data_IF_566352662477
#
_entry.id   IF_566352662477
#
_cell.length_a   1.000
_cell.length_b   1.000
_cell.length_c   1.000
_cell.angle_alpha   90.00
_cell.angle_beta   90.00
_cell.angle_gamma   90.00
#
_symmetry.space_group_name_H-M   'P 1'
#
loop_
_entity.id
_entity.type
_entity.pdbx_description
1 polymer ?
#
# COMPACT_ATOMS: atom_id res chain seq x y z
N UNK A 1 -14.36 -2.65 1.87
CA UNK A 1 -14.22 -4.02 2.52
C UNK A 1 -12.80 -3.94 2.92
N UNK A 2 -11.83 -3.63 4.25
CA UNK A 2 -10.40 -4.07 4.58
C UNK A 2 -9.97 -4.98 4.32
N UNK A 3 -9.60 -5.11 3.23
CA UNK A 3 -8.35 -6.72 2.42
C UNK A 3 -7.74 -7.17 3.69
N UNK A 4 -7.28 -6.47 4.80
CA UNK A 4 -6.82 -6.72 6.10
C UNK A 4 -7.71 -7.35 6.40
N UNK A 5 -8.69 -7.27 7.09
CA UNK A 5 -10.28 -7.68 7.77
C UNK A 5 -10.38 -9.20 6.96
N UNK A 6 -10.81 -8.77 5.75
CA UNK A 6 -11.54 -10.04 4.75
C UNK A 6 -10.73 -11.07 4.91
N UNK A 7 -9.35 -11.10 5.15
CA UNK A 7 -8.38 -12.20 5.10
C UNK A 7 -7.73 -12.41 6.21
N UNK A 8 -8.38 -12.28 6.88
CA UNK A 8 -7.59 -11.86 8.87
C UNK A 8 -7.11 -13.05 9.22
N UNK A 9 -8.05 -14.52 9.10
CA UNK A 9 -8.28 -15.87 9.16
C UNK A 9 -7.29 -16.32 8.38
N UNK A 10 -6.19 -15.67 7.49
CA UNK A 10 -5.64 -15.88 6.22
C UNK A 10 -4.38 -15.55 6.48
N UNK A 11 -3.91 -14.97 7.23
CA UNK A 11 -2.63 -13.68 7.41
C UNK A 11 -2.12 -14.63 8.70
N UNK A 12 -1.02 -15.47 7.72
CA UNK A 12 0.07 -16.15 9.00
C UNK A 12 0.88 -14.99 9.83
N UNK A 13 0.71 -14.14 9.64
CA UNK A 13 1.92 -13.08 9.91
C UNK A 13 2.12 -12.08 8.89
N UNK A 14 3.00 -10.72 9.47
CA UNK A 14 3.91 -9.74 8.71
C UNK A 14 5.28 -10.56 8.36
N UNK A 15 5.65 -10.17 6.62
CA UNK A 15 7.17 -10.26 6.94
C UNK A 15 8.15 -9.23 6.49
N UNK A 16 8.95 -9.28 7.41
CA UNK A 16 10.11 -8.27 7.12
C UNK A 16 11.33 -8.48 6.67
N UNK A 17 12.03 -8.19 5.82
CA UNK A 17 12.70 -8.72 4.94
C UNK A 17 13.75 -7.36 4.22
N UNK A 18 15.30 -7.60 3.81
CA UNK A 18 15.63 -6.41 3.62
C UNK A 18 15.97 -6.07 2.17
N UNK A 19 15.60 -6.95 1.18
CA UNK A 19 16.59 -6.22 -0.25
C UNK A 19 15.30 -6.37 -1.62
N UNK A 20 14.81 -7.23 -1.58
CA UNK A 20 13.45 -6.98 -2.57
C UNK A 20 12.62 -7.78 -2.27
N UNK A 21 11.26 -7.51 -2.30
CA UNK A 21 10.28 -8.22 -1.96
C UNK A 21 9.20 -7.89 -4.07
N UNK A 22 9.69 -9.22 -4.78
CA UNK A 22 9.16 -9.18 -5.72
C UNK A 22 7.77 -10.09 -5.41
N UNK A 23 6.47 -9.26 -5.35
CA UNK A 23 5.23 -10.00 -4.98
C UNK A 23 4.81 -10.36 -6.93
N UNK A 24 5.36 -11.83 -7.03
CA UNK A 24 4.85 -11.88 -8.46
C UNK A 24 3.17 -12.49 -8.20
N UNK A 25 2.08 -11.32 -8.08
CA UNK A 25 0.56 -12.06 -8.13
C UNK A 25 0.25 -10.80 -8.57
N UNK A 26 -0.77 -10.72 -9.02
CA UNK A 26 -1.92 -9.83 -9.30
C UNK A 26 -3.12 -9.44 -7.90
N UNK A 27 -2.97 -8.15 -6.85
CA UNK A 27 -3.87 -8.15 -6.25
C UNK A 27 -5.02 -7.60 -6.76
N UNK A 28 -6.05 -8.87 -6.91
CA UNK A 28 -7.26 -8.71 -7.96
C UNK A 28 -8.39 -7.24 -7.58
N UNK A 29 -7.95 -6.89 -6.34
CA UNK A 29 -9.12 -5.60 -6.10
C UNK A 29 -8.18 -4.36 -6.71
N UNK A 30 -6.47 -4.63 -7.42
CA UNK A 30 -6.13 -3.52 -7.66
C UNK A 30 -6.19 -3.80 -9.25
N UNK A 31 -5.83 -4.92 -10.03
CA UNK A 31 -5.48 -5.44 -11.41
C UNK A 31 -6.03 -5.16 -12.29
N UNK A 32 -7.26 -4.09 -12.18
CA UNK A 32 -8.38 -3.65 -13.22
C UNK A 32 -8.75 -2.40 -12.62
N UNK A 33 -9.01 -0.94 -13.50
CA UNK A 33 -9.97 -0.48 -13.41
C UNK A 33 -11.83 -0.52 -12.80
N UNK A 34 -11.95 -1.62 -13.33
CA UNK A 34 -13.51 -1.76 -12.39
C UNK A 34 -13.46 -2.58 -10.89
N UNK A 35 -12.52 -3.02 -10.68
CA UNK A 35 -12.20 -3.79 -9.19
C UNK A 35 -11.31 -2.47 -8.57
N UNK A 36 -10.41 -1.69 -9.02
CA UNK A 36 -9.75 -0.26 -8.16
C UNK A 36 -10.95 0.40 -7.96
N UNK A 37 -12.11 0.99 -8.86
CA UNK A 37 -13.07 1.35 -8.36
C UNK A 37 -14.07 0.96 -7.50
N UNK A 38 -14.58 -0.22 -7.49
CA UNK A 38 -14.86 -1.42 -6.34
C UNK A 38 -14.56 -1.28 -5.29
N UNK A 39 -12.49 -1.01 -5.25
CA UNK A 39 -11.82 -0.85 -3.67
C UNK A 39 -12.32 0.65 -3.41
N UNK A 40 -12.98 1.54 -4.06
CA UNK A 40 -12.73 3.15 -4.00
C UNK A 40 -14.55 3.11 -2.79
N UNK A 41 -14.77 2.38 -3.71
CA UNK A 41 -16.39 2.33 -3.44
C UNK A 41 -16.17 1.77 -2.17
N UNK A 42 -15.75 0.65 -1.46
CA UNK A 42 -16.01 0.01 -0.53
C UNK A 42 -15.04 0.46 0.64
N UNK A 43 -14.12 1.74 -0.02
CA UNK A 43 -13.63 1.80 1.33
C UNK A 43 -14.56 3.78 1.74
N UNK A 44 -15.58 3.84 1.11
CA UNK A 44 -15.67 4.86 0.96
C UNK A 44 -15.19 6.42 0.55
N UNK A 45 -14.40 5.90 -0.75
CA UNK A 45 -13.82 7.11 -1.46
C UNK A 45 -14.17 7.55 -2.03
N UNK A 46 -14.71 8.57 -3.16
CA UNK A 46 -14.95 9.72 -4.10
C UNK A 46 -13.98 9.59 -4.90
N UNK A 47 -14.45 9.39 -6.13
CA UNK A 47 -13.31 9.33 -7.77
C UNK A 47 -12.55 11.28 -7.44
N UNK A 48 -13.61 12.16 -6.76
CA UNK A 48 -13.53 13.44 -6.87
C UNK A 48 -12.44 13.38 -5.60
N UNK A 49 -12.70 12.68 -4.81
CA UNK A 49 -11.08 12.50 -3.46
C UNK A 49 -10.06 11.91 -3.72
N UNK A 50 -9.97 11.20 -5.21
CA UNK A 50 -9.07 10.40 -5.22
C UNK A 50 -7.42 10.90 -5.57
N UNK A 51 -6.91 12.57 -5.45
CA UNK A 51 -5.94 12.64 -5.86
C UNK A 51 -5.90 13.04 -3.92
N UNK A 52 -6.46 13.13 -3.51
CA UNK A 52 -6.12 13.24 -2.01
C UNK A 52 -6.11 12.16 -1.34
N UNK A 53 -7.01 11.45 -1.51
CA UNK A 53 -6.74 9.70 -0.99
C UNK A 53 -5.30 9.24 -1.49
N UNK A 54 -5.02 9.18 -3.11
CA UNK A 54 -3.73 8.65 -2.76
C UNK A 54 -2.41 9.57 -2.37
N UNK A 55 -2.89 10.78 -2.63
CA UNK A 55 -1.64 11.45 -1.64
C UNK A 55 -1.02 11.21 -0.09
N UNK A 56 -2.49 11.03 0.76
CA UNK A 56 -2.24 10.39 2.00
C UNK A 56 -1.87 9.17 2.26
N UNK A 57 -1.88 7.92 1.14
CA UNK A 57 -1.63 6.57 1.06
C UNK A 57 -0.10 6.76 0.56
N UNK A 58 -0.21 7.77 -0.22
CA UNK A 58 1.85 7.83 -0.53
C UNK A 58 2.30 8.73 0.51
N UNK A 59 2.35 9.76 1.16
CA UNK A 59 3.08 10.08 2.16
C UNK A 59 2.92 9.26 3.79
N UNK A 60 2.00 8.52 3.78
CA UNK A 60 1.94 7.47 4.81
C UNK A 60 3.08 6.36 5.07
N UNK A 61 3.05 6.06 3.37
CA UNK A 61 4.14 4.51 3.15
C UNK A 61 5.39 5.58 3.41
N UNK A 62 5.73 6.60 2.53
CA UNK A 62 6.84 7.43 2.57
C UNK A 62 7.55 7.28 4.03
N UNK A 63 6.31 7.87 5.16
CA UNK A 63 6.91 8.16 6.61
C UNK A 63 7.04 7.29 6.72
N UNK A 64 6.43 5.78 7.12
CA UNK A 64 7.09 4.47 7.37
C UNK A 64 8.30 3.91 6.96
N UNK A 65 8.69 4.23 5.70
CA UNK A 65 9.96 4.13 5.17
C UNK A 65 10.80 4.78 5.86
N UNK A 66 10.61 6.09 5.51
CA UNK A 66 11.83 7.05 6.43
C UNK A 66 12.06 6.78 7.87
N UNK A 67 10.81 6.12 8.81
CA UNK A 67 11.01 6.16 10.01
C UNK A 67 11.80 4.53 10.61
N UNK A 68 11.70 3.50 9.38
CA UNK A 68 12.22 2.45 9.13
C UNK A 68 13.88 2.54 8.98
N UNK A 69 14.23 3.21 8.02
CA UNK A 69 15.36 3.25 7.48
C UNK A 69 16.22 4.16 8.82
N UNK A 70 15.60 5.03 9.19
CA UNK A 70 16.41 6.31 10.27
C UNK A 70 16.82 4.78 11.67
N UNK A 71 15.80 4.00 11.71
CA UNK A 71 16.29 2.96 12.88
C UNK A 71 16.92 2.19 12.17
N UNK A 72 17.05 1.68 11.32
CA UNK A 72 18.62 1.03 10.98
C UNK A 72 19.46 1.47 10.39
N UNK A 73 19.41 2.95 10.84
CA UNK A 73 20.77 3.60 10.28
C UNK A 73 21.53 3.82 8.75
N UNK A 74 20.50 3.81 8.06
CA UNK A 74 20.40 3.90 6.59
C UNK A 74 20.38 4.69 5.70
N UNK A 75 20.72 5.27 4.70
CA UNK A 75 19.83 6.89 4.20
C UNK A 75 18.92 6.45 3.04
N UNK A 76 18.25 6.80 2.96
CA UNK A 76 17.59 7.00 1.47
C UNK A 76 17.43 7.52 0.57
N UNK A 77 17.30 7.04 -1.02
CA UNK A 77 17.20 8.04 -1.74
C UNK A 77 15.99 8.19 -2.59
N UNK A 78 15.22 9.16 -2.76
CA UNK A 78 14.10 8.82 -3.60
C UNK A 78 14.63 9.18 -5.01
N UNK A 79 14.02 8.12 -6.29
CA UNK A 79 14.25 8.71 -7.85
C UNK A 79 12.89 9.18 -7.97
N UNK A 80 13.32 10.35 -8.46
CA UNK A 80 12.37 11.05 -9.59
C UNK A 80 12.15 10.12 -11.09
N UNK A 81 10.60 10.33 -11.02
CA UNK A 81 10.68 9.43 -12.10
C UNK A 81 9.94 10.71 -13.21
#
# INVERSE_FOLDING_TARGET
MNIIEHYSDKINGALSSFDRIIINGYILSLQNPRQFLFYLISNSVKLLDFHSFAKQQTDSLCLHIDSYANDCGVDITYLSS
#
